data_IF_765856133495
#
_entry.id   IF_765856133495
#
_cell.length_a   1.000
_cell.length_b   1.000
_cell.length_c   1.000
_cell.angle_alpha   90.00
_cell.angle_beta   90.00
_cell.angle_gamma   90.00
#
_symmetry.space_group_name_H-M   'P 1'
#
loop_
_entity.id
_entity.type
_entity.pdbx_description
1 polymer ?
#
# COMPACT_ATOMS: atom_id res chain seq x y z
N UNK A 1 13.54 -4.77 -23.36
CA UNK A 1 13.34 -3.87 -22.22
C UNK A 1 12.26 -4.45 -21.05
N UNK A 2 12.95 -5.05 -19.55
CA UNK A 2 12.47 -5.53 -18.83
C UNK A 2 11.61 -4.07 -18.28
N UNK A 3 10.09 -3.88 -18.86
CA UNK A 3 9.51 -3.22 -17.70
C UNK A 3 8.88 -3.94 -16.68
N UNK A 4 9.93 -2.80 -15.54
CA UNK A 4 9.40 -3.10 -14.10
C UNK A 4 8.15 -2.42 -13.94
N UNK A 5 7.61 -2.77 -13.39
CA UNK A 5 6.44 -2.85 -12.99
C UNK A 5 6.30 -1.89 -12.01
N UNK A 6 5.58 -0.86 -12.13
CA UNK A 6 5.81 0.24 -10.87
C UNK A 6 4.57 0.35 -10.26
N UNK A 7 4.66 0.29 -9.02
CA UNK A 7 3.45 0.49 -8.58
C UNK A 7 3.61 1.56 -7.52
N UNK A 8 2.81 2.59 -7.54
CA UNK A 8 2.51 4.28 -6.69
C UNK A 8 1.56 4.19 -6.01
N UNK A 9 1.57 4.45 -4.15
CA UNK A 9 0.86 4.19 -3.14
C UNK A 9 -0.07 5.23 -3.50
N UNK A 10 -1.26 4.82 -2.92
CA UNK A 10 -2.64 5.76 -2.56
C UNK A 10 -2.03 6.85 -2.23
N UNK A 11 -2.52 8.20 -2.29
CA UNK A 11 -2.46 9.53 -1.29
C UNK A 11 -2.83 9.17 0.02
N UNK A 12 -2.23 9.05 0.93
CA UNK A 12 -2.13 9.15 2.56
C UNK A 12 -2.18 10.22 2.97
N UNK A 13 -3.47 10.61 3.66
CA UNK A 13 -3.80 11.86 4.33
C UNK A 13 -3.18 12.04 5.62
N UNK A 14 -2.42 12.88 6.08
CA UNK A 14 -1.84 13.44 7.07
C UNK A 14 -1.26 12.73 8.18
N UNK A 15 -2.77 12.30 8.43
CA UNK A 15 -2.37 11.07 9.71
C UNK A 15 -2.22 9.94 9.96
N UNK A 16 -2.39 9.29 8.85
CA UNK A 16 -1.49 7.97 8.44
C UNK A 16 -0.07 8.07 7.78
N UNK A 17 -0.09 9.19 7.13
CA UNK A 17 1.18 9.23 6.39
C UNK A 17 2.33 9.69 7.59
N UNK A 18 2.23 10.06 8.81
CA UNK A 18 2.98 10.57 9.80
C UNK A 18 3.85 9.00 10.15
N UNK A 19 3.38 8.34 10.19
CA UNK A 19 3.57 6.86 10.86
C UNK A 19 3.67 5.77 10.46
N UNK A 20 3.00 6.02 8.87
CA UNK A 20 2.78 5.20 8.01
C UNK A 20 3.27 5.48 6.52
N UNK A 21 4.49 5.53 5.79
CA UNK A 21 4.91 5.79 4.22
C UNK A 21 5.13 4.82 3.75
N UNK A 22 4.16 4.31 2.63
CA UNK A 22 4.49 3.75 1.56
C UNK A 22 5.03 4.44 0.47
N UNK A 23 6.03 3.04 0.21
CA UNK A 23 7.10 3.96 -0.79
C UNK A 23 7.01 3.33 -1.93
N UNK A 24 7.61 3.64 -3.33
CA UNK A 24 7.20 3.47 -4.42
C UNK A 24 7.48 1.86 -5.05
N UNK A 25 7.06 1.03 -5.07
CA UNK A 25 7.62 -0.15 -5.10
C UNK A 25 8.11 -0.39 -6.64
N UNK A 26 9.12 -0.78 -7.13
CA UNK A 26 9.69 -1.28 -8.61
C UNK A 26 10.13 -2.69 -8.96
N UNK A 27 9.62 -3.23 -9.46
CA UNK A 27 9.59 -4.65 -9.69
C UNK A 27 8.96 -5.18 -8.93
N UNK A 28 9.67 -6.53 -8.23
CA UNK A 28 8.81 -7.43 -7.69
C UNK A 28 8.77 -7.29 -6.35
N UNK A 29 7.37 -6.95 -5.19
CA UNK A 29 7.64 -6.57 -4.27
C UNK A 29 8.40 -7.73 -2.94
N UNK A 30 9.08 -6.32 -2.17
CA UNK A 30 9.30 -6.83 -1.36
C UNK A 30 8.48 -7.47 -0.11
N UNK A 31 9.01 -8.70 1.03
CA UNK A 31 8.10 -8.56 2.31
C UNK A 31 7.87 -7.39 3.29
N UNK A 32 8.95 -6.37 3.11
CA UNK A 32 9.02 -4.97 3.82
C UNK A 32 7.84 -4.46 3.16
N UNK A 33 7.81 -4.19 2.11
CA UNK A 33 6.76 -3.15 1.42
C UNK A 33 5.61 -3.74 1.76
N UNK A 34 5.36 -5.04 1.71
CA UNK A 34 4.15 -5.85 2.21
C UNK A 34 3.50 -5.59 3.01
N UNK A 35 4.55 -5.17 4.02
CA UNK A 35 4.31 -5.04 5.42
C UNK A 35 3.40 -4.11 5.67
N UNK A 36 4.26 -2.97 5.13
CA UNK A 36 4.32 -1.65 5.36
C UNK A 36 2.92 -1.02 4.55
N UNK A 37 2.53 -1.83 3.52
CA UNK A 37 0.93 -1.98 3.27
C UNK A 37 -0.01 -2.43 4.12
N UNK A 38 0.12 -3.85 4.70
CA UNK A 38 -0.26 -4.26 5.86
C UNK A 38 -0.69 -3.57 6.90
N UNK A 39 0.15 -2.55 7.38
CA UNK A 39 0.39 -1.94 8.36
C UNK A 39 -0.50 -0.76 8.57
N UNK A 40 -0.38 0.16 7.43
CA UNK A 40 -1.32 1.13 6.81
C UNK A 40 -2.74 0.97 6.77
N UNK A 41 -3.33 -0.08 5.92
CA UNK A 41 -4.48 -1.46 5.99
C UNK A 41 -5.06 -1.09 7.70
N UNK A 42 -4.32 -1.52 8.54
CA UNK A 42 -4.61 -2.03 10.29
C UNK A 42 -4.70 -0.43 10.86
N UNK A 43 -3.75 0.88 10.63
CA UNK A 43 -3.82 1.66 10.85
C UNK A 43 -5.23 2.43 10.54
N UNK A 44 -5.81 2.26 9.31
CA UNK A 44 -7.20 3.14 8.77
C UNK A 44 -8.28 2.50 9.36
N UNK A 45 -7.85 0.98 9.54
CA UNK A 45 -9.54 0.03 9.93
C UNK A 45 -9.42 0.09 11.17
N UNK A 46 -9.01 1.10 12.27
CA UNK A 46 -8.94 1.56 13.30
C UNK A 46 -10.67 2.58 14.03
N UNK A 47 -11.15 2.34 14.44
CA UNK A 47 -12.94 2.95 14.39
C UNK A 47 -12.58 4.09 14.94
N UNK A 48 -11.68 5.11 15.25
CA UNK A 48 -11.22 6.29 15.76
C UNK A 48 -10.90 6.86 14.03
N UNK A 49 -10.17 6.35 13.50
CA UNK A 49 -9.31 6.65 12.06
C UNK A 49 -10.05 6.19 10.82
N UNK A 50 -11.09 5.37 11.28
CA UNK A 50 -11.32 4.51 10.21
C UNK A 50 -12.44 5.19 8.93
N UNK A 51 -11.58 5.31 7.77
CA UNK A 51 -11.87 5.73 6.43
C UNK A 51 -12.33 5.03 5.50
N UNK A 52 -13.74 4.74 5.15
CA UNK A 52 -13.96 3.49 3.91
C UNK A 52 -12.74 3.53 2.70
N UNK A 53 -12.98 4.76 2.44
CA UNK A 53 -12.22 4.80 1.05
C UNK A 53 -11.00 4.33 0.91
N UNK A 54 -10.24 4.51 1.78
CA UNK A 54 -8.38 4.92 1.76
C UNK A 54 -8.37 3.73 2.34
N UNK A 55 -9.01 3.00 3.38
CA UNK A 55 -9.41 1.37 3.30
C UNK A 55 -8.85 0.47 1.82
N UNK A 56 -10.02 1.17 1.43
CA UNK A 56 -10.77 0.14 -0.15
C UNK A 56 -9.21 0.59 -1.23
N UNK A 57 -8.67 1.45 -1.14
CA UNK A 57 -7.93 2.23 -1.67
C UNK A 57 -6.20 1.00 -2.07
N UNK A 58 -6.21 1.12 -0.10
CA UNK A 58 -5.11 0.06 0.45
C UNK A 58 -5.11 -0.80 0.16
N UNK A 59 -6.08 -1.76 -0.18
CA UNK A 59 -6.58 -3.25 -0.20
C UNK A 59 -6.65 -3.56 -1.60
N UNK A 60 -6.69 -2.21 -2.74
CA UNK A 60 -6.43 -2.35 -4.14
C UNK A 60 -5.09 -2.10 -4.30
N UNK A 61 -4.89 -1.44 -3.31
CA UNK A 61 -2.99 -1.04 -3.94
C UNK A 61 -1.49 -2.65 -3.23
N UNK A 62 -2.34 -3.16 -2.26
CA UNK A 62 -2.11 -4.36 -1.73
C UNK A 62 -2.12 -5.44 -2.75
N UNK A 63 -3.21 -5.97 -3.20
CA UNK A 63 -3.65 -6.66 -4.07
C UNK A 63 -3.22 -6.51 -5.57
N UNK A 64 -2.52 -5.42 -5.95
CA UNK A 64 -2.46 -5.25 -7.48
C UNK A 64 -0.10 -5.49 -7.14
N UNK A 65 -0.34 -4.82 -5.73
CA UNK A 65 1.45 -5.25 -6.10
C UNK A 65 1.18 -6.69 -5.63
N UNK A 66 0.71 -7.66 -4.73
CA UNK A 66 0.61 -9.02 -4.36
C UNK A 66 0.80 -9.69 -6.11
N UNK A 67 -0.49 -9.38 -7.28
CA UNK A 67 -0.82 -9.85 -8.03
C UNK A 67 0.35 -9.46 -8.96
N UNK A 68 0.97 -8.55 -8.79
CA UNK A 68 2.05 -8.20 -10.25
C UNK A 68 3.49 -8.55 -9.33
N UNK A 69 3.33 -9.51 -8.45
CA UNK A 69 4.79 -10.02 -7.97
C UNK A 69 5.06 -11.83 -8.59
N UNK A 70 3.51 -11.69 -9.37
CA UNK A 70 3.70 -13.23 -10.00
C UNK A 70 4.03 -13.55 -11.30
N UNK A 71 4.66 -12.74 -12.35
CA UNK A 71 5.22 -12.47 -13.22
C UNK A 71 6.49 -12.47 -13.46
#
# INVERSE_FOLDING_TARGET
MSNNMVYNPPPLPEYISRNHNLNVIVGVPKEEEVKAIHDAIRAVNIPALYDHKLSTQLAQYLFTVQMGGFE
#
